data_IF_675452110860
#
_entry.id   IF_675452110860
#
_cell.length_a   1.000
_cell.length_b   1.000
_cell.length_c   1.000
_cell.angle_alpha   90.00
_cell.angle_beta   90.00
_cell.angle_gamma   90.00
#
_symmetry.space_group_name_H-M   'P 1'
#
loop_
_entity.id
_entity.type
_entity.pdbx_description
1 polymer ?
#
# COMPACT_ATOMS: atom_id res chain seq x y z
N UNK A 1 -39.36 -2.31 -37.30
CA UNK A 1 -38.59 -3.18 -36.83
C UNK A 1 -37.52 -2.58 -35.51
N UNK A 2 -37.77 -2.14 -34.33
CA UNK A 2 -37.13 -1.19 -33.43
C UNK A 2 -36.13 -2.26 -32.85
N UNK A 3 -35.11 -2.30 -33.01
CA UNK A 3 -34.22 -2.91 -31.64
C UNK A 3 -34.44 -2.06 -30.79
N UNK A 4 -34.84 -2.47 -29.32
CA UNK A 4 -34.79 -2.31 -28.27
C UNK A 4 -33.35 -2.76 -27.55
N UNK A 5 -32.22 -2.09 -27.38
CA UNK A 5 -31.19 -2.84 -26.75
C UNK A 5 -31.52 -2.47 -25.09
N UNK A 6 -31.97 -3.58 -24.25
CA UNK A 6 -31.89 -2.92 -22.59
C UNK A 6 -30.64 -3.21 -22.05
N UNK A 7 -30.26 -2.27 -22.25
CA UNK A 7 -28.75 -2.50 -21.11
C UNK A 7 -29.22 -2.57 -19.66
N UNK A 8 -28.95 -4.03 -19.42
CA UNK A 8 -29.27 -4.53 -17.68
C UNK A 8 -27.87 -3.84 -17.51
N UNK A 9 -28.03 -2.41 -16.32
CA UNK A 9 -26.93 -1.61 -15.94
C UNK A 9 -26.57 -2.77 -14.42
N UNK A 10 -25.35 -3.07 -14.35
CA UNK A 10 -24.38 -3.52 -13.38
C UNK A 10 -24.95 -2.15 -12.55
N UNK A 11 -26.25 -2.77 -11.14
CA UNK A 11 -26.04 -1.75 -9.94
C UNK A 11 -24.79 -2.45 -9.13
N UNK A 12 -24.00 -1.77 -8.81
CA UNK A 12 -23.11 -1.90 -8.21
C UNK A 12 -23.22 -1.03 -6.94
N UNK A 13 -24.23 -1.18 -5.99
CA UNK A 13 -24.31 -0.71 -4.39
C UNK A 13 -23.09 -1.25 -3.56
N UNK A 14 -22.18 -0.98 -3.72
CA UNK A 14 -21.01 -1.26 -2.32
C UNK A 14 -21.63 -0.17 -1.20
N UNK A 15 -22.14 -0.40 -0.60
CA UNK A 15 -22.62 0.97 0.71
C UNK A 15 -21.18 0.74 1.67
N UNK A 16 -20.70 1.90 1.87
CA UNK A 16 -19.77 2.27 2.63
C UNK A 16 -20.01 1.75 4.51
N UNK A 17 -21.25 1.69 4.50
CA UNK A 17 -21.91 1.45 5.67
C UNK A 17 -21.26 -0.35 5.92
N UNK A 18 -21.76 -0.61 5.13
CA UNK A 18 -21.29 -2.59 4.78
C UNK A 18 -20.47 -2.75 5.32
N UNK A 19 -19.03 -1.91 4.59
CA UNK A 19 -17.62 -2.28 4.18
C UNK A 19 -16.57 -2.03 5.89
N UNK A 20 -17.45 -0.74 6.79
CA UNK A 20 -17.19 -0.72 8.14
C UNK A 20 -17.62 -1.84 9.32
N UNK A 21 -18.64 -2.13 9.03
CA UNK A 21 -19.28 -3.53 9.91
C UNK A 21 -18.21 -4.76 9.58
N UNK A 22 -18.14 -5.12 8.62
CA UNK A 22 -17.26 -6.05 8.07
C UNK A 22 -15.69 -5.93 8.47
N UNK A 23 -15.28 -4.61 8.58
CA UNK A 23 -13.75 -4.56 9.01
C UNK A 23 -13.88 -4.43 10.68
N UNK A 24 -15.06 -4.26 11.64
CA UNK A 24 -15.20 -4.31 12.72
C UNK A 24 -15.07 -6.04 12.97
N UNK A 25 -15.83 -6.71 12.54
CA UNK A 25 -15.95 -8.49 12.54
C UNK A 25 -14.41 -8.61 12.15
N UNK A 26 -13.60 -8.56 11.48
CA UNK A 26 -12.61 -9.24 11.25
C UNK A 26 -11.66 -8.37 12.27
N UNK A 27 -11.79 -7.04 12.57
CA UNK A 27 -10.96 -6.63 13.83
C UNK A 27 -11.33 -7.42 15.27
N UNK A 28 -12.51 -7.74 15.12
CA UNK A 28 -13.14 -7.91 16.89
C UNK A 28 -12.60 -9.48 16.57
N UNK A 29 -12.31 -10.31 15.59
CA UNK A 29 -11.46 -11.94 15.28
C UNK A 29 -10.28 -11.39 15.52
N UNK A 30 -9.36 -10.67 15.01
CA UNK A 30 -7.92 -10.08 15.31
C UNK A 30 -7.72 -10.46 16.46
N UNK A 31 -8.62 -9.36 17.46
CA UNK A 31 -8.44 -9.04 19.10
C UNK A 31 -8.73 -10.59 19.89
N UNK A 32 -9.53 -11.17 18.82
CA UNK A 32 -9.64 -12.46 20.17
C UNK A 32 -8.72 -13.67 19.82
N UNK A 33 -7.65 -13.11 19.06
CA UNK A 33 -6.22 -13.96 18.90
C UNK A 33 -5.30 -12.63 19.47
N UNK A 34 -5.47 -11.80 19.95
CA UNK A 34 -4.08 -10.89 20.45
C UNK A 34 -3.58 -9.83 19.43
N UNK A 35 -4.13 -9.94 18.13
CA UNK A 35 -3.44 -9.35 17.28
C UNK A 35 -4.16 -7.55 17.36
N UNK A 36 -4.12 -6.33 16.57
CA UNK A 36 -4.21 -5.07 16.47
C UNK A 36 -5.08 -5.02 15.63
N UNK A 37 -6.27 -4.34 15.86
CA UNK A 37 -7.45 -3.93 15.23
C UNK A 37 -7.14 -3.56 13.24
N UNK A 38 -7.35 -3.69 12.77
CA UNK A 38 -7.71 -3.40 11.21
C UNK A 38 -8.20 -1.92 10.65
N UNK A 39 -8.14 -0.86 10.00
CA UNK A 39 -9.00 -0.34 9.66
C UNK A 39 -9.01 -0.20 7.82
N UNK A 40 -10.19 0.00 7.38
CA UNK A 40 -10.57 0.33 6.02
C UNK A 40 -9.75 1.13 5.34
N UNK A 41 -9.20 0.78 4.14
CA UNK A 41 -8.65 1.63 3.26
C UNK A 41 -9.00 1.57 2.01
N UNK A 42 -9.06 3.29 1.39
CA UNK A 42 -9.99 2.47 0.20
C UNK A 42 -9.55 2.22 -1.42
N UNK A 43 -8.15 2.74 -0.98
CA UNK A 43 -7.04 2.00 -2.09
C UNK A 43 -7.27 0.32 -1.87
N UNK A 44 -7.23 -0.56 -0.97
CA UNK A 44 -7.02 -1.82 -0.40
C UNK A 44 -8.50 -2.57 -1.69
N UNK A 45 -9.82 -1.38 -0.58
CA UNK A 45 -11.09 -1.68 -0.92
C UNK A 45 -10.97 -1.74 -2.68
N UNK A 46 -10.38 -0.67 -3.12
CA UNK A 46 -11.06 -0.44 -5.17
C UNK A 46 -10.19 -1.78 -5.47
N UNK A 47 -8.82 -2.51 -5.05
CA UNK A 47 -8.31 -3.36 -5.52
C UNK A 47 -9.35 -5.21 -5.39
N UNK A 48 -9.82 -5.04 -3.95
CA UNK A 48 -10.43 -5.83 -3.64
C UNK A 48 -12.33 -6.25 -4.93
N UNK A 49 -12.58 -4.16 -4.84
CA UNK A 49 -14.05 -4.25 -5.46
C UNK A 49 -13.45 -5.02 -7.49
N UNK A 50 -12.80 -4.67 -7.50
CA UNK A 50 -11.85 -4.77 -9.52
C UNK A 50 -11.65 -6.67 -9.13
N UNK A 51 -11.47 -6.89 -8.41
CA UNK A 51 -11.36 -8.57 -7.99
C UNK A 51 -12.47 -9.38 -8.17
N UNK A 52 -13.36 -8.82 -7.59
CA UNK A 52 -14.94 -9.46 -6.76
C UNK A 52 -15.81 -9.31 -8.17
N UNK A 53 -15.50 -8.03 -8.58
CA UNK A 53 -16.07 -7.80 -10.06
C UNK A 53 -15.84 -8.37 -11.43
N UNK A 54 -14.35 -8.57 -11.46
CA UNK A 54 -13.61 -9.82 -12.55
C UNK A 54 -14.32 -11.14 -12.66
N UNK A 55 -13.72 -11.13 -11.06
CA UNK A 55 -14.67 -13.06 -10.79
C UNK A 55 -16.31 -12.68 -11.59
N UNK A 56 -16.40 -12.07 -10.65
CA UNK A 56 -18.50 -11.83 -11.14
C UNK A 56 -18.56 -12.31 -12.83
N UNK A 57 -18.13 -11.19 -13.31
CA UNK A 57 -18.24 -10.91 -15.23
C UNK A 57 -17.74 -12.27 -15.74
N UNK A 58 -16.69 -12.84 -15.11
CA UNK A 58 -16.33 -14.17 -15.82
C UNK A 58 -16.86 -15.72 -15.31
N UNK A 59 -17.36 -15.88 -14.55
CA UNK A 59 -18.26 -16.35 -13.70
C UNK A 59 -17.13 -17.59 -12.77
N UNK A 60 -15.71 -17.40 -12.89
CA UNK A 60 -14.80 -18.40 -12.17
C UNK A 60 -14.02 -17.55 -10.63
N UNK A 61 -14.27 -18.36 -10.25
CA UNK A 61 -13.44 -18.01 -8.57
C UNK A 61 -11.83 -18.17 -8.64
N UNK A 62 -10.76 -17.05 -8.63
CA UNK A 62 -9.70 -17.42 -8.86
C UNK A 62 -8.96 -16.04 -8.47
N UNK A 63 -7.32 -16.47 -7.99
CA UNK A 63 -6.87 -14.94 -7.55
C UNK A 63 -6.62 -13.82 -8.52
N UNK A 64 -6.14 -14.53 -9.85
CA UNK A 64 -5.48 -13.81 -11.10
C UNK A 64 -6.63 -13.39 -12.34
N UNK A 65 -7.74 -13.74 -11.66
CA UNK A 65 -9.03 -13.31 -12.61
C UNK A 65 -8.77 -11.61 -13.27
N UNK A 66 -8.60 -10.60 -12.58
CA UNK A 66 -8.24 -9.03 -12.43
C UNK A 66 -6.83 -8.46 -12.68
N UNK A 67 -6.09 -10.11 -13.05
CA UNK A 67 -4.59 -9.71 -13.76
C UNK A 67 -4.16 -10.42 -12.30
N UNK A 68 -2.46 -10.55 -12.11
CA UNK A 68 -2.30 -10.62 -11.27
C UNK A 68 -2.07 -9.79 -9.46
N UNK A 69 -2.10 -10.84 -8.47
CA UNK A 69 -2.09 -10.05 -7.50
C UNK A 69 -0.89 -8.84 -7.27
N UNK A 70 0.08 -8.83 -7.61
CA UNK A 70 1.00 -7.80 -7.41
C UNK A 70 0.65 -6.92 -8.44
N UNK A 71 0.48 -6.74 -9.83
CA UNK A 71 -0.40 -6.01 -10.30
C UNK A 71 -1.12 -4.99 -9.43
N UNK A 72 -2.07 -5.64 -8.77
CA UNK A 72 -3.35 -5.33 -8.66
C UNK A 72 -3.30 -4.37 -7.24
N UNK A 73 -2.13 -4.78 -6.82
CA UNK A 73 -1.64 -3.89 -5.28
C UNK A 73 -0.47 -2.86 -5.54
N UNK A 74 0.07 -3.08 -6.52
CA UNK A 74 0.78 -1.63 -7.63
C UNK A 74 0.48 -0.36 -6.94
N UNK A 75 1.01 0.69 -6.49
CA UNK A 75 0.41 2.44 -6.05
C UNK A 75 -0.67 2.15 -5.00
N UNK A 76 -0.87 1.18 -4.38
CA UNK A 76 -1.41 1.02 -2.81
C UNK A 76 -0.76 1.52 -1.57
N UNK A 77 0.48 1.94 -1.93
CA UNK A 77 1.67 2.29 -1.17
C UNK A 77 1.25 1.06 0.41
N UNK A 78 1.30 -0.23 -0.32
CA UNK A 78 1.31 -1.58 0.96
C UNK A 78 2.59 -2.12 0.31
N UNK A 79 3.17 -2.16 1.65
CA UNK A 79 4.70 -2.94 1.55
C UNK A 79 4.59 -4.60 2.06
N UNK A 80 3.25 -4.76 2.19
CA UNK A 80 3.34 -6.33 2.88
C UNK A 80 1.59 -6.13 2.55
N UNK A 81 1.22 -7.55 1.75
CA UNK A 81 -0.05 -7.95 1.28
C UNK A 81 -0.75 -8.65 1.13
N UNK A 82 -2.05 -9.14 1.24
CA UNK A 82 -2.53 -11.06 1.12
C UNK A 82 -4.18 -10.89 0.82
N UNK A 83 -4.32 -11.90 0.05
CA UNK A 83 -5.69 -11.98 -0.40
C UNK A 83 -6.64 -13.23 -0.13
N UNK A 84 -8.05 -12.84 0.57
CA UNK A 84 -8.56 -13.96 0.01
C UNK A 84 -9.78 -13.54 -0.75
N UNK A 85 -10.17 -14.73 -1.59
CA UNK A 85 -11.51 -14.82 -2.16
C UNK A 85 -12.26 -16.08 -1.85
N UNK A 86 -13.61 -15.64 -2.50
CA UNK A 86 -14.54 -16.75 -2.30
C UNK A 86 -15.57 -16.44 -3.24
N UNK A 87 -16.34 -17.84 -3.29
CA UNK A 87 -17.47 -17.74 -4.23
C UNK A 87 -18.83 -18.42 -3.93
N UNK A 88 -20.36 -18.47 -3.80
CA UNK A 88 -21.07 -19.12 -3.62
C UNK A 88 -21.91 -19.02 -2.26
N UNK A 89 -20.77 -18.00 -1.35
CA UNK A 89 -21.38 -17.53 0.16
C UNK A 89 -22.64 -16.31 -0.42
N UNK A 90 -23.60 -16.45 0.75
CA UNK A 90 -25.11 -15.56 0.28
C UNK A 90 -24.29 -14.16 1.10
N UNK A 91 -24.14 -14.67 2.48
CA UNK A 91 -23.51 -13.67 3.49
C UNK A 91 -22.12 -13.32 3.66
N UNK A 92 -21.50 -11.69 3.81
CA UNK A 92 -20.61 -11.58 4.56
C UNK A 92 -20.41 -12.71 6.11
N UNK A 93 -20.74 -13.30 6.73
CA UNK A 93 -21.08 -14.01 8.09
C UNK A 93 -20.59 -15.36 7.62
N UNK A 94 -21.11 -15.93 6.33
CA UNK A 94 -20.65 -17.06 5.91
C UNK A 94 -19.80 -17.39 5.06
N UNK A 95 -19.25 -16.27 4.50
CA UNK A 95 -17.27 -15.81 3.87
C UNK A 95 -16.78 -16.18 5.16
N UNK A 96 -16.85 -15.31 5.87
CA UNK A 96 -15.85 -14.94 7.03
C UNK A 96 -15.61 -16.63 7.95
N UNK A 97 -16.57 -16.95 8.28
CA UNK A 97 -16.55 -18.53 8.30
C UNK A 97 -15.88 -19.79 7.72
N UNK A 98 -16.26 -19.39 6.47
CA UNK A 98 -15.07 -20.22 5.65
C UNK A 98 -13.69 -20.39 5.64
N UNK A 99 -13.38 -18.89 5.24
CA UNK A 99 -12.06 -18.20 5.87
C UNK A 99 -11.46 -18.37 6.88
N UNK A 100 -12.11 -18.30 8.06
CA UNK A 100 -11.61 -18.97 9.03
C UNK A 100 -11.60 -20.44 9.50
N UNK A 101 -12.39 -21.25 8.66
CA UNK A 101 -11.99 -22.56 8.75
C UNK A 101 -10.53 -23.23 7.57
N UNK A 102 -10.33 -22.31 7.20
CA UNK A 102 -9.50 -22.97 6.31
C UNK A 102 -8.00 -22.27 6.31
N UNK A 103 -7.04 -23.15 6.61
CA UNK A 103 -5.88 -22.45 7.21
C UNK A 103 -5.26 -21.33 6.33
N UNK A 104 -4.98 -21.37 5.21
CA UNK A 104 -4.33 -20.34 4.46
C UNK A 104 -5.25 -19.02 4.28
N UNK A 105 -6.49 -18.90 4.25
CA UNK A 105 -7.17 -18.05 4.76
C UNK A 105 -7.19 -17.15 5.78
N UNK A 106 -7.13 -18.22 6.76
CA UNK A 106 -7.70 -17.35 8.33
C UNK A 106 -5.99 -17.26 8.53
N UNK A 107 -4.60 -17.83 8.02
CA UNK A 107 -3.29 -16.89 8.08
C UNK A 107 -3.47 -15.67 7.61
N UNK A 108 -4.21 -15.56 6.49
CA UNK A 108 -4.05 -13.72 5.96
C UNK A 108 -5.02 -12.90 7.20
N UNK A 109 -6.34 -13.59 7.49
CA UNK A 109 -6.84 -12.82 8.80
C UNK A 109 -5.98 -12.42 9.84
N UNK A 110 -4.92 -13.50 10.21
CA UNK A 110 -4.27 -13.08 11.18
C UNK A 110 -3.04 -12.70 10.76
N UNK A 111 -2.48 -11.62 10.21
CA UNK A 111 -1.36 -11.43 9.87
C UNK A 111 -1.19 -10.01 10.98
N UNK A 112 -0.16 -10.82 11.37
CA UNK A 112 0.19 -9.97 12.37
C UNK A 112 0.93 -8.32 11.97
N UNK A 113 1.80 -8.24 11.16
CA UNK A 113 1.67 -7.14 10.58
C UNK A 113 0.43 -6.23 9.74
N UNK A 114 -0.34 -6.78 10.03
CA UNK A 114 -1.28 -5.88 9.04
C UNK A 114 -2.17 -4.76 9.72
N UNK A 115 -2.40 -3.55 9.39
CA UNK A 115 -3.28 -2.73 9.53
C UNK A 115 -4.23 -1.97 9.14
N UNK A 116 -4.30 -1.90 7.92
CA UNK A 116 -5.21 -2.10 6.79
C UNK A 116 -6.08 -3.45 6.03
N UNK A 117 -7.17 -3.06 5.81
CA UNK A 117 -8.34 -3.88 5.16
C UNK A 117 -8.97 -3.28 4.01
N UNK A 118 -9.18 -4.23 2.30
CA UNK A 118 -10.48 -3.65 1.71
C UNK A 118 -11.32 -5.13 1.45
N UNK A 119 -12.48 -4.73 1.19
CA UNK A 119 -13.03 -5.73 1.07
C UNK A 119 -14.55 -5.48 0.26
N UNK A 120 -14.84 -6.57 -1.26
CA UNK A 120 -16.28 -5.98 -1.70
C UNK A 120 -16.24 -7.48 -1.84
N UNK A 121 -17.56 -7.00 -2.47
CA UNK A 121 -18.51 -8.37 -2.79
C UNK A 121 -19.16 -7.91 -4.27
N UNK A 122 -19.17 -9.02 -5.28
CA UNK A 122 -19.90 -8.42 -6.48
C UNK A 122 -20.74 -9.70 -6.78
N UNK A 123 -21.87 -9.43 -7.75
CA UNK A 123 -23.12 -10.28 -7.83
C UNK A 123 -23.31 -10.72 -9.06
N UNK A 124 -23.68 -11.99 -10.03
CA UNK A 124 -23.83 -11.60 -11.72
C UNK A 124 -24.65 -13.43 -11.00
N UNK A 125 -25.99 -12.69 -11.38
CA UNK A 125 -27.50 -14.24 -11.17
C UNK A 125 -27.35 -15.23 -12.20
N UNK A 126 -26.57 -14.75 -13.41
CA UNK A 126 -26.16 -15.72 -14.49
C UNK A 126 -25.15 -17.01 -14.28
N UNK A 127 -24.83 -16.75 -13.22
CA UNK A 127 -23.42 -17.23 -12.90
C UNK A 127 -23.59 -18.69 -12.14
N UNK A 128 -23.05 -19.48 -11.78
CA UNK A 128 -22.96 -20.84 -10.84
C UNK A 128 -22.85 -20.26 -9.50
N UNK A 129 -22.22 -19.61 -9.02
CA UNK A 129 -21.82 -18.82 -7.66
C UNK A 129 -22.99 -17.56 -7.49
N UNK A 130 -23.17 -17.23 -8.18
CA UNK A 130 -24.10 -15.59 -7.87
C UNK A 130 -23.50 -14.85 -7.20
N UNK A 131 -22.68 -14.99 -6.35
CA UNK A 131 -21.66 -14.12 -5.50
C UNK A 131 -20.21 -14.33 -5.37
N UNK A 132 -19.40 -13.36 -5.56
CA UNK A 132 -18.18 -13.26 -5.65
C UNK A 132 -17.33 -12.62 -4.49
N UNK A 133 -16.83 -12.77 -3.57
CA UNK A 133 -16.00 -11.94 -2.38
C UNK A 133 -14.34 -12.15 -2.51
N UNK A 134 -13.81 -10.95 -2.06
CA UNK A 134 -12.82 -10.24 -2.19
C UNK A 134 -12.46 -9.93 -0.94
N UNK A 135 -11.01 -10.25 -0.64
CA UNK A 135 -10.65 -9.14 0.76
C UNK A 135 -9.30 -9.01 0.27
N UNK A 136 -8.30 -7.80 0.87
CA UNK A 136 -7.20 -7.74 0.67
C UNK A 136 -6.93 -6.99 2.21
N UNK A 137 -5.87 -7.58 2.35
CA UNK A 137 -5.56 -7.33 4.38
C UNK A 137 -3.96 -7.37 4.11
N UNK A 138 -3.33 -6.11 4.48
CA UNK A 138 -2.00 -5.74 4.26
C UNK A 138 -1.27 -4.44 5.29
N UNK A 139 0.05 -4.36 5.59
CA UNK A 139 0.73 -3.18 6.14
C UNK A 139 0.91 -2.03 5.39
N UNK A 140 0.16 -0.89 5.79
CA UNK A 140 0.52 0.21 4.85
C UNK A 140 1.79 1.09 5.07
N UNK A 141 2.86 1.12 4.34
CA UNK A 141 3.87 2.14 4.31
C UNK A 141 3.16 3.51 5.15
N UNK A 142 4.25 3.85 6.29
CA UNK A 142 3.77 5.06 7.26
C UNK A 142 4.51 6.02 5.88
N UNK A 143 3.71 6.83 5.33
CA UNK A 143 3.81 7.76 4.93
C UNK A 143 5.31 8.91 5.20
N UNK A 144 6.04 8.76 4.56
CA UNK A 144 7.39 9.12 4.54
C UNK A 144 7.64 10.55 5.19
N UNK A 145 7.20 11.07 6.68
CA UNK A 145 6.99 13.25 6.60
C UNK A 145 8.40 13.38 6.12
N UNK A 146 8.43 14.29 4.74
CA UNK A 146 9.02 15.22 4.12
C UNK A 146 10.19 15.19 5.71
N UNK A 147 11.47 14.90 5.34
CA UNK A 147 12.55 15.28 6.06
C UNK A 147 12.10 16.52 6.16
N UNK A 148 11.67 17.47 7.69
CA UNK A 148 11.91 18.62 7.98
C UNK A 148 13.61 19.08 7.73
N UNK A 149 13.72 19.40 6.37
CA UNK A 149 15.09 20.49 6.01
C UNK A 149 15.12 21.49 7.42
N UNK A 150 15.99 20.92 8.43
CA UNK A 150 16.41 22.04 9.26
C UNK A 150 17.06 22.40 8.69
N UNK A 151 15.95 24.20 8.67
CA UNK A 151 16.67 25.30 8.08
C UNK A 151 17.51 25.96 8.99
N UNK A 152 18.59 25.28 9.21
CA UNK A 152 19.86 25.74 10.17
C UNK A 152 20.82 26.56 9.39
N UNK A 153 20.07 27.60 8.27
CA UNK A 153 21.09 28.45 7.40
C UNK A 153 20.37 29.52 7.87
N UNK A 154 19.68 30.09 8.50
CA UNK A 154 20.15 32.03 9.62
C UNK A 154 20.19 31.91 10.39
N UNK A 155 21.59 32.47 10.52
CA UNK A 155 22.29 33.19 11.44
C UNK A 155 23.52 32.77 11.80
N UNK A 156 24.38 32.64 10.78
CA UNK A 156 26.04 32.48 11.24
C UNK A 156 26.92 33.60 9.58
N UNK A 157 26.03 34.65 9.68
CA UNK A 157 27.22 35.50 8.54
C UNK A 157 28.38 35.69 9.22
N UNK A 158 30.03 34.49 8.77
CA UNK A 158 31.09 35.03 9.63
C UNK A 158 31.21 36.58 9.28
N UNK A 159 31.63 37.26 10.65
CA UNK A 159 32.14 38.72 10.31
C UNK A 159 33.86 38.73 9.99
N UNK A 160 33.35 39.27 8.64
CA UNK A 160 34.98 39.34 8.02
C UNK A 160 35.57 40.51 9.38
N UNK A 161 37.13 39.86 9.29
CA UNK A 161 38.00 40.89 10.10
C UNK A 161 38.68 42.09 9.38
N UNK A 162 38.93 42.96 9.94
CA UNK A 162 38.98 44.33 9.39
C UNK A 162 40.52 44.34 8.58
N UNK A 163 40.27 44.96 6.75
CA UNK A 163 41.23 44.90 6.47
C UNK A 163 42.50 46.03 7.08
N UNK A 164 43.65 45.65 7.47
CA UNK A 164 44.27 46.40 7.69
C UNK A 164 45.30 47.10 6.58
N UNK A 165 45.60 47.60 6.05
CA UNK A 165 46.11 48.03 4.84
C UNK A 165 47.24 48.82 5.50
N UNK A 166 48.27 48.71 4.93
CA UNK A 166 49.56 49.42 5.18
C UNK A 166 51.26 48.29 5.16
N UNK A 167 51.59 48.40 4.22
CA UNK A 167 53.20 49.03 4.45
C UNK A 167 54.40 47.97 3.77
N UNK A 168 54.53 48.14 2.81
CA UNK A 168 56.08 48.22 2.48
C UNK A 168 57.15 47.47 2.66
N UNK A 169 58.03 47.15 1.78
CA UNK A 169 58.76 46.76 1.87
C UNK A 169 60.00 45.37 1.50
N UNK A 170 60.09 45.38 0.17
CA UNK A 170 61.19 44.81 -0.11
C UNK A 170 62.58 43.78 0.78
N UNK A 171 62.83 42.72 0.24
CA UNK A 171 63.90 42.02 -0.23
C UNK A 171 64.43 40.84 -0.09
N UNK A 172 64.70 40.26 -1.74
CA UNK A 172 65.52 40.37 -2.04
C UNK A 172 65.76 38.37 -1.73
N UNK A 173 66.08 37.77 -2.29
CA UNK A 173 66.89 36.63 -2.92
C UNK A 173 67.57 35.74 -1.81
N UNK A 174 67.80 34.98 -2.68
CA UNK A 174 68.76 33.55 -2.15
C UNK A 174 68.31 32.68 -1.70
N UNK A 175 68.36 31.18 -1.90
CA UNK A 175 69.29 30.28 -2.57
C UNK A 175 68.95 29.39 -3.28
N UNK A 176 68.69 29.08 -4.39
CA UNK A 176 69.08 27.60 -5.13
C UNK A 176 69.88 26.42 -4.52
N UNK A 177 69.87 25.57 -4.86
CA UNK A 177 70.67 24.75 -5.23
C UNK A 177 70.76 23.43 -3.67
N UNK A 178 70.44 22.28 -4.49
CA UNK A 178 71.42 21.39 -4.33
C UNK A 178 70.51 20.19 -3.37
N UNK A 179 70.28 18.99 -3.31
CA UNK A 179 71.38 17.55 -4.53
C UNK A 179 70.41 16.84 -4.59
N UNK A 180 69.67 16.13 -5.31
CA UNK A 180 70.36 15.35 -6.63
C UNK A 180 70.75 13.76 -5.64
N UNK A 181 70.93 12.87 -5.81
CA UNK A 181 71.46 11.16 -5.41
C UNK A 181 70.66 11.04 -4.14
N UNK A 182 70.45 9.66 -4.08
CA UNK A 182 70.99 8.27 -4.41
C UNK A 182 69.65 7.26 -4.42
N UNK A 183 69.81 6.58 -5.80
CA UNK A 183 69.54 5.12 -5.33
C UNK A 183 70.51 4.03 -5.54
N UNK A 184 70.45 3.16 -4.74
CA UNK A 184 70.22 2.02 -5.72
C UNK A 184 68.87 1.33 -5.75
#
# INVERSE_FOLDING_TARGET
MRLICVLFGLVVTASAARADDITAMISQYRREHGLPAVKTDAKLTAVAVRQAQAMASAGVLGHDVAGSFASRIAGTNTDSAAENVAAGTKTWADTLRIWKASAGHNANLLRADADSLGVAVAYNENTRYKAYWAMVIGHKEAKRRPAMVADHDRGMRPKQPPTEESSVGTLLTRAVTSLRNLLP
#
